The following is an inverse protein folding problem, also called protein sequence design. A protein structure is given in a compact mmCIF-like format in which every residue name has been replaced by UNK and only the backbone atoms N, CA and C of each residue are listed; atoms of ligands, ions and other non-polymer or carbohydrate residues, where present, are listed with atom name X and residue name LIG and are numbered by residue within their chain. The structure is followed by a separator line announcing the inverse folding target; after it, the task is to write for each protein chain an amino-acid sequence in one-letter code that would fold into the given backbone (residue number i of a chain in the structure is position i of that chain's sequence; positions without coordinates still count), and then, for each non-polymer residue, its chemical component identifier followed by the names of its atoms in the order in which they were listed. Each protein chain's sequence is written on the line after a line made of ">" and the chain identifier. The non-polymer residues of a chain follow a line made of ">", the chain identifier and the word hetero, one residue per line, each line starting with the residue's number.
data_IF_994978334110
#
_entry.id   IF_994978334110
#
_cell.length_a   1.000
_cell.length_b   1.000
_cell.length_c   1.000
_cell.angle_alpha   90.00
_cell.angle_beta   90.00
_cell.angle_gamma   90.00
#
_symmetry.space_group_name_H-M   'P 1'
#
loop_
_entity.id
_entity.type
_entity.pdbx_description
1 polymer ?
#
# COMPACT_ATOMS: atom_id res chain seq x y z
N UNK A 1 9.77 -59.45 -15.89
CA UNK A 1 8.28 -58.46 -14.56
C UNK A 1 9.45 -57.18 -14.03
N UNK A 2 9.55 -56.14 -14.55
CA UNK A 2 10.68 -54.98 -14.42
C UNK A 2 9.31 -53.99 -13.26
N UNK A 3 9.81 -53.56 -12.88
CA UNK A 3 8.93 -52.57 -11.75
C UNK A 3 9.27 -51.34 -11.89
N UNK A 4 8.25 -50.85 -12.43
CA UNK A 4 8.01 -49.51 -13.16
C UNK A 4 8.52 -48.48 -11.89
N UNK A 5 9.57 -48.49 -11.94
CA UNK A 5 10.20 -46.97 -10.79
C UNK A 5 9.10 -45.48 -11.38
N UNK A 6 7.76 -45.21 -10.59
CA UNK A 6 7.39 -44.06 -10.30
C UNK A 6 7.71 -42.96 -10.20
N UNK A 7 8.60 -42.02 -11.14
CA UNK A 7 9.52 -40.98 -10.64
C UNK A 7 8.52 -39.97 -10.67
N UNK A 8 7.95 -39.58 -9.45
CA UNK A 8 7.43 -38.27 -9.14
C UNK A 8 8.60 -37.07 -8.50
N UNK A 9 8.99 -36.32 -9.44
CA UNK A 9 9.57 -34.98 -9.31
C UNK A 9 8.77 -34.68 -8.01
N UNK A 10 9.57 -34.05 -7.07
CA UNK A 10 8.64 -33.20 -6.11
C UNK A 10 8.47 -31.82 -6.50
N UNK A 11 6.97 -32.00 -6.37
CA UNK A 11 6.26 -30.48 -6.48
C UNK A 11 7.02 -29.32 -6.06
N UNK A 12 7.80 -28.23 -6.44
CA UNK A 12 8.36 -27.42 -5.47
C UNK A 12 7.26 -26.43 -4.29
N UNK A 13 7.88 -27.23 -3.32
CA UNK A 13 6.82 -26.06 -1.92
C UNK A 13 7.53 -25.14 -1.97
N UNK A 14 6.38 -23.91 -2.68
CA UNK A 14 6.12 -22.62 -2.38
C UNK A 14 6.19 -22.66 -0.68
N UNK A 15 7.51 -21.89 -0.15
CA UNK A 15 7.05 -21.36 1.16
C UNK A 15 6.14 -20.47 1.47
N UNK A 16 4.60 -21.42 1.71
CA UNK A 16 3.90 -20.23 1.56
C UNK A 16 3.92 -19.73 2.77
N UNK A 17 4.58 -19.72 4.41
CA UNK A 17 4.88 -18.80 5.18
C UNK A 17 5.27 -17.72 4.87
N UNK A 18 6.10 -17.58 3.39
CA UNK A 18 6.65 -16.22 2.98
C UNK A 18 5.60 -15.17 2.47
N UNK A 19 4.20 -15.69 2.40
CA UNK A 19 3.55 -14.64 1.20
C UNK A 19 2.58 -13.95 2.42
N UNK A 20 2.17 -12.68 2.09
CA UNK A 20 1.26 -12.02 3.28
C UNK A 20 0.49 -11.50 2.43
N UNK A 21 -0.03 -11.76 1.24
CA UNK A 21 -0.73 -11.17 0.34
C UNK A 21 -0.78 -12.14 -1.22
N UNK A 22 -2.00 -13.01 -1.27
CA UNK A 22 -2.07 -13.61 -2.38
C UNK A 22 -3.84 -13.38 -2.91
N UNK A 23 -3.89 -13.08 -3.98
CA UNK A 23 -5.17 -12.75 -5.14
C UNK A 23 -5.07 -13.76 -6.08
N UNK A 24 -6.38 -14.44 -6.08
CA UNK A 24 -6.79 -15.86 -6.70
C UNK A 24 -8.14 -15.41 -7.77
N UNK A 25 -7.73 -15.20 -9.26
CA UNK A 25 -8.92 -15.31 -9.73
C UNK A 25 -9.52 -14.21 -10.12
N UNK A 26 -8.98 -12.94 -9.53
CA UNK A 26 -9.94 -11.85 -8.90
C UNK A 26 -10.07 -11.28 -9.98
N UNK A 27 -11.73 -10.48 -10.40
CA UNK A 27 -12.98 -9.82 -11.05
C UNK A 27 -13.14 -9.06 -10.21
N UNK A 28 -13.05 -7.57 -10.95
CA UNK A 28 -13.76 -6.68 -10.83
C UNK A 28 -14.46 -5.55 -11.83
N UNK A 29 -15.63 -5.35 -11.58
CA UNK A 29 -16.67 -4.17 -12.33
C UNK A 29 -16.62 -3.18 -12.04
N UNK A 30 -17.06 -1.98 -12.65
CA UNK A 30 -17.47 -0.92 -12.32
C UNK A 30 -18.70 -0.29 -13.34
N UNK A 31 -19.42 -1.06 -12.75
CA UNK A 31 -21.05 -0.70 -13.37
C UNK A 31 -20.87 -2.10 -13.98
N UNK A 32 -20.81 -1.47 -15.70
CA UNK A 32 -20.86 -3.10 -16.26
C UNK A 32 -19.51 -3.03 -17.30
N UNK A 33 -18.92 -2.18 -16.98
CA UNK A 33 -16.91 -2.41 -17.36
C UNK A 33 -16.26 -3.35 -16.46
N UNK A 34 -15.95 -3.91 -17.07
CA UNK A 34 -14.55 -4.67 -16.71
C UNK A 34 -13.49 -4.47 -16.48
N UNK A 35 -12.44 -4.45 -15.41
CA UNK A 35 -11.38 -3.07 -15.33
C UNK A 35 -10.56 -4.10 -14.18
N UNK A 36 -11.38 -5.53 -13.54
CA UNK A 36 -9.62 -6.26 -13.06
C UNK A 36 -9.98 -7.62 -13.96
N UNK A 37 -9.76 -8.44 -14.52
CA UNK A 37 -9.84 -9.71 -15.35
C UNK A 37 -9.22 -11.02 -15.11
N UNK A 38 -10.07 -11.74 -13.92
CA UNK A 38 -8.97 -13.22 -13.28
C UNK A 38 -7.56 -12.98 -12.93
N UNK A 39 -7.78 -11.61 -12.35
CA UNK A 39 -6.37 -11.32 -11.77
C UNK A 39 -5.61 -12.68 -10.88
N UNK A 40 -4.88 -12.96 -10.70
CA UNK A 40 -3.75 -14.04 -9.55
C UNK A 40 -2.40 -13.14 -9.52
N UNK A 41 -2.00 -13.30 -8.46
CA UNK A 41 -0.98 -12.49 -7.78
C UNK A 41 -0.61 -12.99 -6.09
N UNK A 42 0.51 -13.02 -6.20
CA UNK A 42 1.23 -13.40 -4.74
C UNK A 42 2.37 -12.54 -4.67
N UNK A 43 2.28 -11.92 -2.99
CA UNK A 43 3.81 -10.86 -2.41
C UNK A 43 4.48 -11.34 -1.10
N UNK A 44 5.19 -11.06 -1.10
CA UNK A 44 5.59 -11.51 0.43
C UNK A 44 6.20 -10.64 1.30
N UNK A 45 6.63 -11.02 2.35
CA UNK A 45 7.32 -10.12 3.36
C UNK A 45 8.44 -9.56 3.00
N UNK A 46 8.69 -8.30 3.02
CA UNK A 46 9.63 -7.77 2.68
C UNK A 46 9.58 -7.13 1.40
N UNK A 47 8.64 -7.45 0.45
CA UNK A 47 8.67 -6.96 -0.99
C UNK A 47 7.75 -5.91 -1.01
N UNK A 48 9.15 -5.22 -2.42
CA UNK A 48 8.25 -4.08 -2.97
C UNK A 48 7.64 -4.50 -4.23
N UNK A 49 6.44 -4.32 -4.53
CA UNK A 49 5.92 -4.48 -5.73
C UNK A 49 5.14 -3.19 -6.16
N UNK A 50 5.66 -2.73 -7.51
CA UNK A 50 5.54 -1.38 -8.09
C UNK A 50 4.52 -2.07 -9.57
N UNK A 51 3.56 -1.86 -9.12
CA UNK A 51 1.73 -1.89 -9.77
C UNK A 51 1.63 -0.57 -11.27
N UNK A 52 2.22 -1.67 -12.31
CA UNK A 52 2.05 -0.50 -13.72
C UNK A 52 0.70 -0.88 -14.47
N UNK A 53 0.56 0.18 -15.70
CA UNK A 53 -0.16 -0.15 -16.47
C UNK A 53 -0.59 1.17 -16.93
N UNK A 54 -1.37 1.37 -18.36
CA UNK A 54 -2.22 2.42 -18.87
C UNK A 54 -2.94 3.10 -17.75
N UNK A 55 -3.57 4.45 -18.11
CA UNK A 55 -4.34 5.56 -17.18
C UNK A 55 -5.20 4.62 -17.16
N UNK A 56 -6.59 4.42 -16.33
CA UNK A 56 -7.61 3.68 -16.52
C UNK A 56 -7.49 1.89 -16.31
N UNK A 57 -6.16 1.59 -16.60
CA UNK A 57 -6.02 0.22 -16.28
C UNK A 57 -6.86 -0.67 -14.65
N UNK A 58 -7.21 -0.18 -14.13
CA UNK A 58 -7.56 -0.50 -12.69
C UNK A 58 -6.81 -0.54 -11.73
N UNK A 59 -5.52 0.36 -11.64
CA UNK A 59 -4.45 0.24 -10.36
C UNK A 59 -5.42 0.45 -8.96
N UNK A 60 -6.14 1.96 -8.87
CA UNK A 60 -6.67 2.33 -7.86
C UNK A 60 -7.66 1.36 -7.68
N UNK A 61 -8.47 0.73 -8.37
CA UNK A 61 -9.17 -0.28 -8.35
C UNK A 61 -8.59 -1.81 -7.76
N UNK A 62 -7.65 -2.18 -8.15
CA UNK A 62 -7.23 -3.15 -7.82
C UNK A 62 -6.91 -2.52 -5.87
N UNK A 63 -5.56 -1.43 -5.60
CA UNK A 63 -5.62 -1.29 -4.45
C UNK A 63 -6.61 -0.91 -3.21
N UNK A 64 -8.02 -1.10 -4.13
CA UNK A 64 -9.13 -0.44 -2.75
C UNK A 64 -9.48 -1.97 -3.01
N UNK A 65 -9.63 -2.76 -3.54
CA UNK A 65 -10.03 -4.50 -3.77
C UNK A 65 -9.47 -4.57 -2.50
N UNK A 66 -7.97 -4.69 -2.48
CA UNK A 66 -6.99 -5.33 -1.57
C UNK A 66 -7.12 -4.62 -0.07
N UNK A 67 -7.75 -3.35 -0.43
CA UNK A 67 -7.65 -2.51 1.07
C UNK A 67 -9.27 -2.86 1.56
N UNK A 68 -10.07 -3.43 0.68
CA UNK A 68 -11.41 -4.09 1.82
C UNK A 68 -12.22 -3.17 1.20
N UNK A 69 -11.79 -1.61 -0.03
CA UNK A 69 -13.00 -0.67 0.33
C UNK A 69 -13.77 -0.96 -1.09
N UNK A 70 -13.60 -2.01 -1.72
CA UNK A 70 -14.03 -1.99 -3.03
C UNK A 70 -14.25 -3.99 -2.87
N UNK A 71 -15.69 -4.40 -3.26
CA UNK A 71 -16.08 -5.75 -3.16
C UNK A 71 -15.59 -6.37 -4.57
N UNK A 72 -14.72 -7.11 -4.52
CA UNK A 72 -14.53 -7.83 -5.32
C UNK A 72 -16.11 -9.14 -6.68
N UNK A 73 -16.22 -8.84 -7.92
CA UNK A 73 -17.21 -9.31 -8.11
C UNK A 73 -16.99 -11.04 -8.42
N UNK A 74 -15.65 -11.42 -8.31
CA UNK A 74 -15.51 -12.86 -8.30
C UNK A 74 -14.30 -13.05 -7.61
N UNK A 75 -13.75 -14.18 -7.50
CA UNK A 75 -12.13 -14.77 -7.34
C UNK A 75 -11.95 -14.09 -5.19
N UNK A 76 -10.75 -14.12 -4.92
CA UNK A 76 -10.65 -14.22 -3.97
C UNK A 76 -9.27 -13.51 -3.45
N UNK A 77 -9.22 -12.20 -2.16
CA UNK A 77 -8.11 -11.92 -1.93
C UNK A 77 -7.63 -12.63 -0.47
N UNK A 78 -6.82 -13.15 -0.32
CA UNK A 78 -6.05 -13.37 1.46
C UNK A 78 -4.87 -12.29 1.79
N UNK A 79 -5.49 -11.61 2.46
CA UNK A 79 -4.08 -10.64 3.42
C UNK A 79 -3.63 -10.70 4.57
N UNK A 80 -2.98 -11.36 4.73
CA UNK A 80 -2.64 -11.86 6.23
C UNK A 80 -2.10 -10.45 7.34
N UNK A 81 -1.37 -9.61 6.77
CA UNK A 81 -1.18 -8.22 7.17
C UNK A 81 -2.42 -7.45 7.32
N UNK A 82 -2.14 -6.37 8.44
CA UNK A 82 -3.35 -5.14 8.33
C UNK A 82 -2.96 -4.30 7.07
N UNK A 83 -3.99 -3.97 6.65
CA UNK A 83 -3.86 -2.89 5.22
C UNK A 83 -4.20 -1.54 5.42
N UNK A 84 -3.14 -1.19 4.87
CA UNK A 84 -2.83 0.41 5.37
C UNK A 84 -3.14 0.96 3.69
N UNK A 85 -3.81 1.80 3.12
CA UNK A 85 -3.85 2.62 1.98
C UNK A 85 -3.86 3.94 1.88
N UNK A 86 -3.10 4.43 1.11
CA UNK A 86 -2.86 5.41 0.83
C UNK A 86 -3.16 6.07 -0.71
N UNK A 87 -4.79 6.79 -0.90
CA UNK A 87 -5.01 6.58 -1.96
C UNK A 87 -4.65 8.14 -2.77
N UNK A 88 -5.03 8.47 -3.92
CA UNK A 88 -4.50 9.58 -4.68
C UNK A 88 -5.25 10.79 -4.08
N UNK A 89 -6.26 10.68 -3.34
CA UNK A 89 -7.19 12.08 -2.32
C UNK A 89 -6.65 11.13 -0.77
N UNK A 90 -6.04 12.37 -0.52
CA UNK A 90 -5.63 12.42 0.69
C UNK A 90 -5.98 12.09 1.77
N UNK A 91 -7.27 11.95 1.80
CA UNK A 91 -8.59 11.83 2.97
C UNK A 91 -8.34 12.57 4.13
N UNK A 92 -8.05 13.56 3.99
CA UNK A 92 -8.11 14.42 5.28
C UNK A 92 -8.94 15.32 5.81
N UNK A 93 -9.26 15.82 6.49
CA UNK A 93 -10.66 16.50 6.86
C UNK A 93 -10.28 17.83 6.91
N UNK A 94 -10.86 18.96 6.41
CA UNK A 94 -10.31 20.35 6.06
C UNK A 94 -10.20 20.92 7.23
N UNK A 95 -11.59 21.05 7.86
CA UNK A 95 -11.73 21.82 9.10
C UNK A 95 -11.11 21.63 10.34
N UNK A 96 -10.50 20.40 10.42
CA UNK A 96 -9.47 20.29 12.00
C UNK A 96 -8.00 20.52 10.99
N UNK A 97 -7.24 20.20 12.20
CA UNK A 97 -5.82 20.33 12.04
C UNK A 97 -4.75 19.23 11.43
N UNK A 98 -3.95 19.22 10.98
CA UNK A 98 -3.44 17.81 10.74
C UNK A 98 -2.94 16.79 11.95
N UNK A 99 -2.53 17.40 13.45
CA UNK A 99 -2.50 16.95 14.27
C UNK A 99 -3.92 15.90 14.59
N UNK A 100 -5.16 16.44 14.71
CA UNK A 100 -6.25 16.00 15.14
C UNK A 100 -6.39 15.34 14.08
N UNK A 101 -6.26 15.13 12.03
CA UNK A 101 -6.22 14.23 11.78
C UNK A 101 -5.70 12.90 11.79
N UNK A 102 -4.52 12.78 12.36
CA UNK A 102 -3.38 11.72 12.16
C UNK A 102 -4.08 10.82 13.21
N UNK A 103 -4.59 11.72 15.17
CA UNK A 103 -5.35 10.91 15.54
C UNK A 103 -6.56 10.65 15.33
N UNK A 104 -7.20 11.00 14.46
CA UNK A 104 -8.88 10.81 14.08
C UNK A 104 -8.27 9.47 13.43
N UNK A 105 -7.45 9.13 12.52
CA UNK A 105 -7.45 8.52 11.20
C UNK A 105 -7.00 7.13 12.19
N UNK A 106 -5.85 7.42 13.36
CA UNK A 106 -5.55 6.33 14.58
C UNK A 106 -6.32 5.50 14.70
N UNK A 107 -7.57 6.12 16.04
CA UNK A 107 -8.34 5.82 16.04
C UNK A 107 -9.81 4.72 15.32
N UNK A 108 -9.85 5.85 14.17
CA UNK A 108 -10.59 5.19 12.80
C UNK A 108 -10.40 3.47 12.70
N UNK A 109 -9.04 3.27 12.81
CA UNK A 109 -8.12 2.17 12.39
C UNK A 109 -8.00 1.05 13.71
N UNK A 110 -8.32 1.37 14.78
CA UNK A 110 -7.99 0.76 16.20
C UNK A 110 -6.87 1.01 16.25
N UNK A 111 -5.89 1.78 16.44
CA UNK A 111 -4.30 2.13 16.29
C UNK A 111 -4.46 3.36 17.40
N UNK A 112 -3.40 2.15 18.64
CA UNK A 112 -3.33 3.01 19.88
C UNK A 112 -1.97 3.96 19.59
N UNK A 113 -2.39 4.94 19.93
CA UNK A 113 -1.46 6.21 19.44
C UNK A 113 -0.99 7.10 20.73
N UNK A 114 -0.18 7.30 21.07
CA UNK A 114 0.64 8.48 22.27
C UNK A 114 0.93 10.13 21.62
N UNK A 115 1.07 11.07 21.85
CA UNK A 115 1.33 11.88 21.57
C UNK A 115 2.53 12.44 21.37
N UNK A 116 3.92 11.76 21.26
CA UNK A 116 4.92 11.34 20.57
C UNK A 116 4.71 10.54 19.98
N UNK A 117 3.98 9.62 19.50
CA UNK A 117 3.94 8.67 18.29
C UNK A 117 3.64 9.46 16.81
N UNK A 118 2.59 10.83 17.60
CA UNK A 118 1.94 11.51 16.37
C UNK A 118 3.03 12.86 16.00
N UNK A 119 4.12 13.10 17.19
CA UNK A 119 5.01 14.08 16.88
C UNK A 119 6.05 13.34 16.07
N UNK A 120 6.58 12.14 16.23
CA UNK A 120 7.20 11.62 15.40
C UNK A 120 6.79 11.06 14.18
N UNK A 121 5.62 10.94 13.80
CA UNK A 121 5.06 10.48 13.02
C UNK A 121 5.01 12.14 11.69
N UNK A 122 4.97 13.41 12.50
CA UNK A 122 4.91 14.66 11.73
C UNK A 122 6.34 14.73 11.71
N UNK A 123 7.21 14.54 12.52
CA UNK A 123 8.67 14.99 12.00
C UNK A 123 9.15 14.13 11.19
N UNK A 124 8.55 12.68 11.40
CA UNK A 124 9.27 11.99 9.58
C UNK A 124 8.79 12.38 8.34
N UNK A 125 7.76 13.22 8.07
CA UNK A 125 7.67 14.06 6.79
C UNK A 125 7.38 15.32 6.91
N UNK A 126 8.41 16.04 7.51
CA UNK A 126 8.63 17.24 7.74
C UNK A 126 7.11 17.77 7.86
N UNK A 127 6.48 17.21 8.93
CA UNK A 127 5.11 17.96 8.94
C UNK A 127 4.55 18.41 10.25
N UNK A 128 6.06 18.47 10.94
CA UNK A 128 5.50 19.37 12.31
C UNK A 128 4.93 20.85 12.35
N UNK A 129 5.53 21.94 11.57
CA UNK A 129 5.58 22.82 11.39
C UNK A 129 4.26 23.60 11.11
N UNK A 130 3.88 22.74 10.36
CA UNK A 130 1.84 22.96 10.06
C UNK A 130 0.91 22.67 10.73
N UNK A 131 1.29 21.32 11.92
CA UNK A 131 1.14 20.31 12.16
C UNK A 131 -0.39 21.24 13.02
N UNK A 132 -0.86 22.07 13.50
CA UNK A 132 -1.35 22.61 14.15
C UNK A 132 -2.78 23.65 13.27
N UNK A 133 -2.34 23.63 12.10
CA UNK A 133 -3.36 24.73 11.14
C UNK A 133 -4.15 23.39 10.55
N UNK A 134 -5.54 24.41 10.46
CA UNK A 134 -6.67 23.59 9.57
C UNK A 134 -5.79 22.84 8.41
N UNK A 135 -6.26 22.18 7.94
CA UNK A 135 -5.89 21.10 6.68
C UNK A 135 -6.21 21.95 5.14
N UNK A 136 -7.71 22.32 5.09
CA UNK A 136 -7.78 23.59 4.31
C UNK A 136 -6.93 24.31 3.96
N UNK A 137 -6.10 24.94 5.16
CA UNK A 137 -5.16 26.19 4.76
C UNK A 137 -3.92 25.75 4.08
N UNK A 138 -3.53 24.58 4.35
CA UNK A 138 -2.26 23.68 3.77
C UNK A 138 -2.48 23.94 2.70
N UNK A 139 -1.21 23.75 1.58
CA UNK A 139 -0.55 23.69 0.54
C UNK A 139 -0.94 21.95 -0.27
N UNK A 140 -0.92 21.68 -1.52
CA UNK A 140 -0.92 19.82 -1.98
C UNK A 140 0.02 19.37 -1.14
N UNK A 141 1.70 19.90 -1.85
CA UNK A 141 2.58 19.11 -0.43
C UNK A 141 2.11 19.14 0.67
N UNK A 142 1.98 19.99 1.57
CA UNK A 142 1.98 19.59 2.71
C UNK A 142 0.36 18.80 3.29
N UNK A 143 -0.58 18.62 2.68
CA UNK A 143 -1.49 17.98 2.67
C UNK A 143 -1.10 16.39 2.82
N UNK A 144 -0.40 16.29 1.44
CA UNK A 144 0.37 15.12 0.69
C UNK A 144 1.38 14.21 2.31
N UNK A 145 2.46 15.50 2.59
CA UNK A 145 3.04 14.89 3.43
C UNK A 145 2.27 14.54 4.75
N UNK A 146 1.36 15.46 5.34
CA UNK A 146 0.36 15.42 6.73
C UNK A 146 -0.31 13.39 6.12
N UNK A 147 -0.70 13.19 5.17
CA UNK A 147 -1.41 12.08 4.53
C UNK A 147 -0.21 10.81 4.79
N UNK A 148 1.02 10.96 4.20
CA UNK A 148 1.85 10.28 4.49
C UNK A 148 2.53 9.71 5.35
N UNK A 149 2.12 10.40 6.78
CA UNK A 149 2.47 10.47 8.04
C UNK A 149 1.84 9.57 8.49
N UNK A 150 0.34 8.91 8.08
CA UNK A 150 0.22 7.54 8.46
C UNK A 150 0.54 6.55 8.75
N UNK A 151 1.75 6.24 7.53
CA UNK A 151 2.35 5.23 7.46
C UNK A 151 3.35 5.07 8.52
N UNK A 152 3.71 5.74 9.65
CA UNK A 152 4.87 5.82 10.48
C UNK A 152 4.25 5.55 11.28
N UNK A 153 2.42 5.73 11.94
CA UNK A 153 1.38 5.54 12.39
C UNK A 153 0.98 3.66 12.29
N UNK A 154 1.11 3.43 11.71
CA UNK A 154 0.12 1.96 11.13
C UNK A 154 1.58 0.79 11.99
N UNK A 155 0.63 0.08 11.93
CA UNK A 155 0.98 -1.49 12.65
C UNK A 155 2.31 -1.78 11.93
N UNK A 156 3.10 -2.27 12.54
CA UNK A 156 4.55 -3.54 11.89
C UNK A 156 4.24 -4.90 12.55
N UNK A 157 4.39 -5.51 11.29
CA UNK A 157 4.39 -5.43 10.01
C UNK A 157 3.01 -4.95 9.50
N UNK A 158 2.61 -4.42 8.26
CA UNK A 158 1.68 -4.57 7.70
C UNK A 158 1.67 -4.28 6.03
N UNK A 159 0.52 -4.31 5.05
CA UNK A 159 0.87 -3.84 4.04
C UNK A 159 0.62 -2.44 3.81
N UNK A 160 1.62 -1.87 2.77
CA UNK A 160 1.20 -0.08 2.35
C UNK A 160 0.47 -0.54 1.05
N UNK A 161 -0.68 -0.07 0.90
CA UNK A 161 -1.10 0.32 -0.53
C UNK A 161 -0.79 1.19 -1.35
N UNK A 162 -0.14 1.78 -1.92
CA UNK A 162 0.07 3.71 -2.01
C UNK A 162 -0.61 4.03 -3.57
N UNK A 163 -1.38 4.66 -4.03
CA UNK A 163 -1.80 5.25 -4.80
C UNK A 163 -1.24 6.39 -5.58
N UNK A 164 -0.05 6.05 -6.02
CA UNK A 164 0.64 7.70 -6.85
C UNK A 164 0.97 8.57 -5.52
N UNK A 165 1.78 7.47 -4.76
CA UNK A 165 2.35 8.53 -2.92
C UNK A 165 3.33 9.48 -3.49
N UNK A 166 4.25 9.45 -4.73
CA UNK A 166 5.36 10.40 -5.05
C UNK A 166 4.26 12.05 -5.49
N UNK A 167 3.37 11.51 -5.77
CA UNK A 167 2.07 12.90 -6.19
C UNK A 167 2.12 14.35 -5.88
N UNK A 168 2.76 15.04 -6.01
CA UNK A 168 2.84 16.47 -5.27
C UNK A 168 3.78 16.37 -4.10
N UNK A 169 4.88 16.09 -4.23
CA UNK A 169 6.14 15.94 -3.02
C UNK A 169 7.40 16.32 -3.81
N UNK A 170 7.62 17.27 -3.10
CA UNK A 170 9.73 17.64 -3.66
C UNK A 170 10.72 16.78 -3.04
N UNK A 171 11.74 17.03 -3.70
CA UNK A 171 12.46 15.75 -3.88
C UNK A 171 12.83 15.15 -2.53
N UNK A 172 12.92 15.96 -1.27
CA UNK A 172 13.41 15.99 0.24
C UNK A 172 12.41 14.91 0.49
N UNK A 173 10.85 15.45 0.42
CA UNK A 173 9.82 14.69 0.84
C UNK A 173 9.62 13.15 -0.05
N UNK A 174 10.45 13.04 -1.34
CA UNK A 174 10.17 11.86 -1.91
C UNK A 174 11.27 10.60 -1.11
N UNK A 175 12.45 11.90 -1.04
CA UNK A 175 13.48 10.77 -0.29
C UNK A 175 13.14 10.61 1.42
N UNK A 176 12.15 11.00 1.87
CA UNK A 176 11.66 10.53 3.03
C UNK A 176 11.22 9.54 2.86
N UNK A 177 9.29 9.68 2.10
CA UNK A 177 9.25 8.45 2.13
C UNK A 177 9.72 6.96 1.02
N UNK A 178 10.77 7.14 0.33
CA UNK A 178 11.70 6.07 -0.02
C UNK A 178 12.09 5.25 1.18
N UNK A 179 13.01 6.32 2.23
CA UNK A 179 13.32 6.22 3.52
C UNK A 179 12.53 5.10 4.39
N UNK A 180 11.31 6.06 4.47
CA UNK A 180 10.06 4.91 5.32
C UNK A 180 9.58 3.53 4.45
N UNK A 181 9.52 3.66 3.32
CA UNK A 181 9.36 2.35 2.39
C UNK A 181 10.42 1.71 2.61
N UNK A 182 11.72 1.50 3.21
CA UNK A 182 12.31 0.85 3.10
C UNK A 182 12.63 0.01 4.26
N UNK A 183 13.01 1.00 5.66
CA UNK A 183 12.86 0.79 7.23
C UNK A 183 11.22 -0.33 6.83
N UNK A 184 10.57 -0.10 6.48
CA UNK A 184 9.27 -1.04 6.76
C UNK A 184 9.29 -1.96 5.93
N UNK A 185 9.93 -1.98 4.76
CA UNK A 185 10.20 -3.77 4.14
C UNK A 185 11.16 -4.17 5.34
N UNK A 186 11.98 -3.79 5.84
CA UNK A 186 13.37 -4.28 6.57
C UNK A 186 12.80 -5.03 8.17
N UNK A 187 11.69 -4.25 8.32
CA UNK A 187 10.46 -4.87 9.27
C UNK A 187 9.36 -5.88 9.19
N UNK A 188 9.85 -6.57 7.62
CA UNK A 188 9.07 -7.60 7.42
C UNK A 188 7.51 -6.95 7.08
N UNK A 189 7.27 -5.76 7.12
CA UNK A 189 6.54 -5.01 5.60
C UNK A 189 6.37 -5.46 4.17
N UNK A 190 5.32 -5.00 3.63
CA UNK A 190 5.03 -5.03 2.72
C UNK A 190 4.82 -3.38 1.59
N UNK A 191 4.78 -3.76 0.48
CA UNK A 191 4.30 -2.33 -0.25
C UNK A 191 3.64 -2.89 -1.24
N UNK A 192 2.90 -2.32 -1.98
CA UNK A 192 2.33 -2.46 -3.46
C UNK A 192 2.23 -0.93 -3.62
N UNK A 193 2.50 -0.47 -4.44
CA UNK A 193 2.61 0.89 -4.80
C UNK A 193 2.34 1.12 -6.64
N UNK A 194 0.99 1.56 -6.47
CA UNK A 194 0.67 2.03 -8.16
C UNK A 194 1.33 3.33 -8.21
N UNK A 195 2.22 3.31 -9.57
CA UNK A 195 3.16 4.41 -9.97
C UNK A 195 3.62 4.41 -10.86
N UNK A 196 3.80 5.57 -11.43
CA UNK A 196 4.76 5.98 -13.32
C UNK A 196 6.01 6.08 -12.44
N UNK A 197 6.65 6.27 -11.68
CA UNK A 197 8.01 7.06 -11.24
C UNK A 197 8.98 5.74 -10.55
N UNK A 198 10.01 5.46 -11.17
CA UNK A 198 11.17 4.21 -11.08
C UNK A 198 11.47 4.11 -9.42
N UNK A 199 10.70 3.45 -8.76
CA UNK A 199 11.05 3.19 -7.40
C UNK A 199 12.10 1.92 -6.93
N UNK A 200 12.88 1.88 -6.46
CA UNK A 200 13.93 0.81 -5.81
C UNK A 200 13.59 0.56 -4.66
N UNK A 201 13.45 -0.64 -4.04
CA UNK A 201 14.21 -0.98 -2.63
C UNK A 201 15.30 -1.09 -2.22
N UNK A 202 15.68 -1.66 -1.06
CA UNK A 202 16.58 -1.91 -0.34
C UNK A 202 16.32 -3.99 -0.63
N UNK A 203 15.63 -3.77 -0.26
CA UNK A 203 15.04 -5.72 -0.75
C UNK A 203 14.31 -5.96 -1.99
N UNK A 204 13.66 -6.90 -2.34
CA UNK A 204 13.24 -7.41 -3.18
C UNK A 204 11.71 -6.74 -3.93
N UNK A 205 12.56 -6.58 -5.09
CA UNK A 205 11.37 -5.43 -6.24
C UNK A 205 10.54 -6.19 -6.94
N UNK A 206 9.52 -6.40 -7.23
CA UNK A 206 8.71 -7.05 -8.45
C UNK A 206 7.95 -6.33 -9.00
N UNK A 207 7.08 -6.62 -9.83
CA UNK A 207 6.30 -5.85 -10.83
C UNK A 207 5.29 -6.56 -11.77
N UNK A 208 3.91 -6.18 -10.86
CA UNK A 208 3.07 -6.54 -11.55
C UNK A 208 1.98 -5.43 -12.44
N UNK A 209 1.86 -5.86 -13.62
CA UNK A 209 1.61 -4.99 -14.98
C UNK A 209 -0.15 -5.13 -15.43
N UNK A 210 -0.92 -4.36 -15.14
CA UNK A 210 -2.50 -4.44 -15.54
C UNK A 210 -2.51 -3.90 -16.87
N UNK A 211 -3.18 -5.15 -17.62
CA UNK A 211 -3.50 -4.48 -19.01
C UNK A 211 -5.11 -3.94 -19.26
N UNK A 212 -5.53 -3.46 -20.08
CA UNK A 212 -6.71 -3.29 -20.23
C UNK A 212 -7.46 -4.64 -20.71
N UNK A 213 -8.49 -4.48 -19.66
CA UNK A 213 -9.57 -5.92 -19.56
C UNK A 213 -10.73 -5.06 -20.66
#
# INVERSE_FOLDING_TARGET
>A
MTPHQNNRQPVPVTDTAAICLQIDALTVLRGQRLVIDQLTHQQKHGELCILTGANGAGKSTLLRSIAGRLPADSGHIACHLPRIYIGHADGLAGAISGQKNLQSWAAINDITVQGADIEQALAGFDATGFADMPVQLLSRGQRRRLALARLLLAPSPSIWLLDEPHTGLDRDSQIRLETAINAHLEAGGAVLAATHIDMTASTATTHLVLGLA
#
